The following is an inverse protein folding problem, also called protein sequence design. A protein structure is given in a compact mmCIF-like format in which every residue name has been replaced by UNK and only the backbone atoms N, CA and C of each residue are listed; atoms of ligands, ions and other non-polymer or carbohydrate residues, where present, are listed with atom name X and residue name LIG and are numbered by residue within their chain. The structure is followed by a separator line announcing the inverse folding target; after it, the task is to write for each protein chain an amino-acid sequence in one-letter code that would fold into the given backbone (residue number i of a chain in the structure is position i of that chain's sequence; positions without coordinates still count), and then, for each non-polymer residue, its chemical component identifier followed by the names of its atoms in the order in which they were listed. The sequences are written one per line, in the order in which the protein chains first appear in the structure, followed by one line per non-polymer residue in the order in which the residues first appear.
data_IF_218955953769
#
_entry.id   IF_218955953769
#
_cell.length_a   1.000
_cell.length_b   1.000
_cell.length_c   1.000
_cell.angle_alpha   90.00
_cell.angle_beta   90.00
_cell.angle_gamma   90.00
#
_symmetry.space_group_name_H-M   'P 1'
#
loop_
_entity.id
_entity.type
_entity.pdbx_description
1 polymer ?
2 polymer ?
3 non-polymer ?
4 non-polymer ?
5 water ?
#
# COMPACT_ATOMS: atom_id res chain seq x y z
N UNK A 6 9.74 10.87 22.46
CA UNK A 6 8.48 10.16 22.26
C UNK A 6 8.27 9.00 23.22
N UNK A 7 7.08 8.91 23.79
CA UNK A 7 6.82 7.96 24.87
C UNK A 7 6.77 6.52 24.36
N UNK A 8 7.29 5.62 25.21
CA UNK A 8 7.30 4.18 25.00
C UNK A 8 6.24 3.47 25.83
N UNK A 9 5.32 4.20 26.48
CA UNK A 9 4.42 3.60 27.46
C UNK A 9 3.17 3.08 26.76
N UNK A 10 3.11 1.77 26.59
CA UNK A 10 1.91 1.12 26.07
C UNK A 10 0.68 1.45 26.89
N UNK A 11 0.79 1.41 28.24
CA UNK A 11 -0.36 1.70 29.08
C UNK A 11 -0.87 3.10 28.82
N UNK A 12 0.02 4.05 28.60
CA UNK A 12 -0.41 5.41 28.32
C UNK A 12 -1.08 5.50 26.96
N UNK A 13 -0.48 4.86 25.94
CA UNK A 13 -1.15 4.80 24.64
C UNK A 13 -2.55 4.22 24.77
N UNK A 14 -2.67 3.09 25.46
CA UNK A 14 -3.97 2.41 25.60
C UNK A 14 -5.01 3.33 26.20
N UNK A 15 -4.61 4.24 27.08
CA UNK A 15 -5.56 5.21 27.61
C UNK A 15 -6.10 6.11 26.51
N UNK A 16 -5.24 6.62 25.62
CA UNK A 16 -5.75 7.38 24.49
C UNK A 16 -6.64 6.49 23.63
N UNK A 17 -6.15 5.29 23.31
CA UNK A 17 -6.88 4.37 22.44
C UNK A 17 -8.28 4.10 22.95
N UNK A 18 -8.42 3.94 24.27
CA UNK A 18 -9.72 3.60 24.82
C UNK A 18 -10.74 4.68 24.56
N UNK A 19 -10.29 5.94 24.42
CA UNK A 19 -11.19 7.08 24.29
C UNK A 19 -11.37 7.52 22.85
N UNK A 20 -10.57 7.00 21.93
CA UNK A 20 -10.51 7.53 20.58
C UNK A 20 -11.74 7.10 19.78
N UNK A 21 -12.38 8.06 19.14
CA UNK A 21 -13.58 7.80 18.38
C UNK A 21 -13.33 7.75 16.88
N UNK A 22 -12.14 8.21 16.45
CA UNK A 22 -11.86 8.29 15.02
C UNK A 22 -10.35 8.10 14.83
N UNK A 23 -9.96 6.86 14.59
CA UNK A 23 -8.55 6.50 14.43
C UNK A 23 -8.16 6.48 12.95
N UNK A 24 -7.10 7.22 12.60
CA UNK A 24 -6.47 7.07 11.30
C UNK A 24 -5.25 6.20 11.48
N UNK A 25 -5.12 5.20 10.62
CA UNK A 25 -3.99 4.30 10.63
C UNK A 25 -3.32 4.42 9.26
N UNK A 26 -2.11 4.96 9.25
CA UNK A 26 -1.30 5.08 8.05
C UNK A 26 -0.39 3.89 7.98
N UNK A 27 -0.54 3.08 6.93
CA UNK A 27 0.10 1.78 6.81
C UNK A 27 1.12 1.82 5.68
N UNK A 28 2.40 1.65 6.04
CA UNK A 28 3.46 1.66 5.07
C UNK A 28 4.02 0.28 4.72
N UNK A 29 5.15 0.29 4.03
CA UNK A 29 5.67 -0.89 3.37
C UNK A 29 6.01 -2.00 4.35
N UNK A 30 6.35 -1.65 5.61
CA UNK A 30 6.76 -2.65 6.57
C UNK A 30 5.67 -3.64 6.89
N UNK A 31 4.41 -3.21 6.83
CA UNK A 31 3.30 -4.12 7.12
C UNK A 31 3.25 -5.21 6.07
N UNK A 32 3.49 -4.86 4.80
CA UNK A 32 3.52 -5.85 3.74
C UNK A 32 4.78 -6.70 3.83
N UNK A 33 5.91 -6.10 4.20
CA UNK A 33 7.14 -6.89 4.26
C UNK A 33 7.04 -7.95 5.35
N UNK A 34 6.29 -7.70 6.40
CA UNK A 34 6.12 -8.71 7.43
C UNK A 34 5.32 -9.90 6.96
N UNK A 35 4.61 -9.80 5.83
CA UNK A 35 3.92 -10.92 5.22
C UNK A 35 4.76 -11.55 4.10
N UNK A 36 5.99 -11.09 3.94
CA UNK A 36 6.82 -11.66 2.90
C UNK A 36 6.53 -11.13 1.53
N UNK A 37 5.87 -9.98 1.43
CA UNK A 37 5.53 -9.47 0.11
C UNK A 37 6.73 -8.72 -0.45
N UNK A 38 7.26 -9.15 -1.61
CA UNK A 38 8.36 -8.40 -2.22
C UNK A 38 7.90 -7.04 -2.71
N UNK A 39 8.71 -6.01 -2.44
CA UNK A 39 8.41 -4.63 -2.78
C UNK A 39 9.26 -4.10 -3.94
N UNK A 40 10.36 -4.79 -4.25
CA UNK A 40 11.27 -4.45 -5.35
C UNK A 40 11.80 -3.02 -5.22
N UNK A 41 11.91 -2.59 -3.98
CA UNK A 41 12.47 -1.29 -3.63
C UNK A 41 13.53 -1.53 -2.56
N UNK A 42 14.46 -0.60 -2.45
CA UNK A 42 15.45 -0.68 -1.38
C UNK A 42 16.42 -1.82 -1.62
N UNK A 43 17.28 -2.03 -0.63
CA UNK A 43 18.46 -2.84 -0.85
C UNK A 43 18.10 -4.27 -1.21
N UNK A 44 18.69 -4.78 -2.26
CA UNK A 44 18.55 -6.17 -2.62
C UNK A 44 17.26 -6.53 -3.32
N UNK A 45 16.29 -5.62 -3.40
CA UNK A 45 14.97 -6.00 -3.87
C UNK A 45 14.85 -5.86 -5.37
N UNK A 46 15.13 -6.93 -6.12
CA UNK A 46 15.13 -6.90 -7.57
C UNK A 46 14.16 -7.93 -8.16
N UNK A 47 13.69 -7.61 -9.36
CA UNK A 47 12.98 -8.53 -10.25
C UNK A 47 13.84 -8.61 -11.50
N UNK A 48 14.42 -9.77 -11.75
CA UNK A 48 15.38 -9.88 -12.84
C UNK A 48 16.47 -8.84 -12.53
N UNK A 49 16.79 -7.94 -13.47
CA UNK A 49 17.83 -6.93 -13.30
C UNK A 49 17.28 -5.56 -12.93
N UNK A 50 15.99 -5.48 -12.59
CA UNK A 50 15.34 -4.21 -12.36
C UNK A 50 14.78 -4.10 -10.95
N UNK A 51 14.54 -2.85 -10.56
CA UNK A 51 13.76 -2.53 -9.38
C UNK A 51 12.52 -1.76 -9.82
N UNK A 52 11.64 -1.51 -8.86
CA UNK A 52 10.37 -0.86 -9.20
C UNK A 52 10.63 0.47 -9.89
N UNK A 53 11.65 1.21 -9.45
CA UNK A 53 11.91 2.52 -10.04
C UNK A 53 12.23 2.40 -11.52
N UNK A 54 12.70 1.23 -11.99
CA UNK A 54 12.91 1.02 -13.41
C UNK A 54 11.64 0.70 -14.18
N UNK A 55 10.65 0.08 -13.54
CA UNK A 55 9.53 -0.51 -14.26
C UNK A 55 8.20 0.15 -13.99
N UNK A 56 8.01 0.68 -12.79
CA UNK A 56 6.78 1.37 -12.42
C UNK A 56 6.85 2.83 -12.84
N UNK A 57 6.94 3.06 -14.15
CA UNK A 57 7.02 4.37 -14.73
C UNK A 57 6.23 4.42 -16.03
N UNK A 58 5.64 5.56 -16.36
CA UNK A 58 4.96 5.70 -17.65
C UNK A 58 5.88 5.43 -18.84
N UNK A 59 7.16 5.82 -18.74
CA UNK A 59 8.06 5.62 -19.88
C UNK A 59 8.38 4.14 -20.08
N UNK A 60 8.63 3.42 -18.99
CA UNK A 60 8.81 1.99 -19.11
C UNK A 60 7.60 1.32 -19.75
N UNK A 61 6.39 1.70 -19.32
CA UNK A 61 5.19 1.09 -19.90
C UNK A 61 5.01 1.47 -21.35
N UNK A 62 5.40 2.71 -21.70
CA UNK A 62 5.29 3.17 -23.07
C UNK A 62 6.23 2.40 -23.98
N UNK A 63 7.45 2.15 -23.53
CA UNK A 63 8.48 1.51 -24.34
C UNK A 63 8.38 -0.01 -24.32
N UNK A 64 8.04 -0.60 -23.17
CA UNK A 64 8.01 -2.06 -23.03
C UNK A 64 6.83 -2.48 -22.15
N UNK A 65 5.61 -2.33 -22.66
CA UNK A 65 4.44 -2.73 -21.85
C UNK A 65 4.43 -4.20 -21.51
N UNK A 66 4.93 -5.05 -22.39
CA UNK A 66 5.00 -6.46 -22.06
C UNK A 66 5.87 -6.73 -20.84
N UNK A 67 7.05 -6.10 -20.78
CA UNK A 67 7.91 -6.32 -19.64
C UNK A 67 7.27 -5.81 -18.37
N UNK A 68 6.60 -4.66 -18.43
CA UNK A 68 5.97 -4.10 -17.25
C UNK A 68 4.81 -4.98 -16.78
N UNK A 69 4.05 -5.50 -17.72
CA UNK A 69 2.97 -6.42 -17.37
C UNK A 69 3.51 -7.74 -16.84
N UNK A 70 4.63 -8.22 -17.37
CA UNK A 70 5.24 -9.40 -16.78
C UNK A 70 5.54 -9.18 -15.31
N UNK A 71 6.10 -8.01 -14.99
CA UNK A 71 6.44 -7.63 -13.62
C UNK A 71 5.19 -7.64 -12.74
N UNK A 72 4.13 -7.01 -13.22
CA UNK A 72 2.92 -6.95 -12.38
C UNK A 72 2.18 -8.27 -12.34
N UNK A 73 2.28 -9.05 -13.40
CA UNK A 73 1.72 -10.40 -13.38
C UNK A 73 2.39 -11.23 -12.30
N UNK A 74 3.72 -11.19 -12.24
CA UNK A 74 4.42 -11.93 -11.19
C UNK A 74 3.95 -11.51 -9.81
N UNK A 75 3.86 -10.20 -9.56
CA UNK A 75 3.45 -9.73 -8.24
C UNK A 75 2.01 -10.12 -7.92
N UNK A 76 1.13 -10.14 -8.93
CA UNK A 76 -0.23 -10.62 -8.69
C UNK A 76 -0.23 -12.08 -8.27
N UNK A 77 0.52 -12.92 -9.01
CA UNK A 77 0.46 -14.35 -8.78
C UNK A 77 1.14 -14.72 -7.45
N UNK A 78 2.18 -13.99 -7.07
CA UNK A 78 2.88 -14.24 -5.81
C UNK A 78 1.93 -14.18 -4.64
N UNK A 79 0.86 -13.37 -4.75
CA UNK A 79 -0.05 -13.16 -3.63
C UNK A 79 -0.82 -14.42 -3.27
N UNK A 80 -0.89 -15.40 -4.18
CA UNK A 80 -1.52 -16.65 -3.86
C UNK A 80 -0.86 -17.42 -2.74
N UNK A 81 0.39 -17.11 -2.42
CA UNK A 81 1.09 -17.75 -1.33
C UNK A 81 1.37 -16.84 -0.15
N UNK A 82 0.71 -15.69 -0.06
CA UNK A 82 0.95 -14.72 1.00
C UNK A 82 -0.32 -14.53 1.80
N UNK A 83 -0.16 -14.22 3.08
CA UNK A 83 -1.29 -14.08 3.97
C UNK A 83 -1.11 -12.84 4.83
N UNK A 84 -2.20 -12.21 5.25
CA UNK A 84 -2.08 -11.11 6.21
C UNK A 84 -1.36 -11.59 7.45
N UNK A 85 -0.63 -10.67 8.08
CA UNK A 85 0.06 -10.97 9.31
C UNK A 85 -0.74 -10.44 10.50
N UNK A 86 -0.20 -10.66 11.73
CA UNK A 86 -0.91 -10.27 12.94
C UNK A 86 -1.14 -8.78 13.00
N UNK A 87 -0.30 -7.99 12.31
CA UNK A 87 -0.56 -6.56 12.26
C UNK A 87 -1.79 -6.22 11.43
N UNK A 88 -1.90 -6.80 10.22
CA UNK A 88 -3.12 -6.62 9.43
C UNK A 88 -4.32 -7.03 10.25
N UNK A 89 -4.21 -8.16 10.96
CA UNK A 89 -5.38 -8.68 11.64
C UNK A 89 -5.77 -7.80 12.83
N UNK A 90 -4.79 -7.31 13.58
CA UNK A 90 -5.09 -6.41 14.70
C UNK A 90 -5.83 -5.18 14.18
N UNK A 91 -5.40 -4.68 13.03
CA UNK A 91 -5.99 -3.48 12.43
C UNK A 91 -7.40 -3.76 11.95
N UNK A 92 -7.62 -4.86 11.24
CA UNK A 92 -8.98 -5.21 10.83
C UNK A 92 -9.90 -5.46 12.03
N UNK A 93 -9.43 -6.24 13.02
CA UNK A 93 -10.24 -6.56 14.20
C UNK A 93 -10.57 -5.29 14.97
N UNK A 94 -9.67 -4.32 14.94
CA UNK A 94 -9.93 -3.04 15.57
C UNK A 94 -11.10 -2.33 14.90
N UNK A 95 -11.05 -2.23 13.58
CA UNK A 95 -12.12 -1.62 12.79
C UNK A 95 -13.47 -2.27 13.09
N UNK A 96 -13.50 -3.59 13.05
CA UNK A 96 -14.73 -4.32 13.32
C UNK A 96 -15.27 -4.04 14.72
N UNK A 97 -14.42 -4.13 15.75
CA UNK A 97 -14.89 -3.98 17.12
C UNK A 97 -15.32 -2.55 17.38
N UNK A 98 -14.50 -1.59 16.95
CA UNK A 98 -14.85 -0.19 17.17
C UNK A 98 -16.08 0.19 16.38
N UNK A 99 -16.23 -0.35 15.17
CA UNK A 99 -17.40 -0.03 14.35
C UNK A 99 -18.71 -0.38 15.03
N UNK A 100 -18.77 -1.50 15.73
CA UNK A 100 -19.97 -1.83 16.48
C UNK A 100 -20.22 -0.86 17.64
N UNK A 101 -19.19 -0.15 18.08
CA UNK A 101 -19.33 0.85 19.13
C UNK A 101 -19.65 2.25 18.60
N UNK A 102 -19.83 2.38 17.29
CA UNK A 102 -19.98 3.69 16.69
C UNK A 102 -18.71 4.48 16.55
N UNK A 103 -17.56 3.81 16.49
CA UNK A 103 -16.27 4.49 16.42
C UNK A 103 -15.58 4.12 15.11
N UNK A 104 -14.92 5.09 14.50
CA UNK A 104 -14.38 4.94 13.15
C UNK A 104 -12.90 4.57 13.17
N UNK A 105 -12.53 3.63 12.30
CA UNK A 105 -11.14 3.31 11.99
C UNK A 105 -11.01 3.35 10.47
N UNK A 106 -10.00 4.07 9.99
CA UNK A 106 -9.71 4.15 8.58
C UNK A 106 -8.23 3.83 8.40
N UNK A 107 -7.94 3.06 7.38
CA UNK A 107 -6.58 2.65 7.03
C UNK A 107 -6.21 3.33 5.73
N UNK A 108 -5.13 4.09 5.77
CA UNK A 108 -4.59 4.79 4.62
C UNK A 108 -3.30 4.08 4.29
N UNK A 109 -3.24 3.37 3.17
CA UNK A 109 -2.08 2.53 2.91
C UNK A 109 -1.45 2.87 1.57
N UNK A 110 -0.12 2.79 1.53
CA UNK A 110 0.60 2.85 0.28
C UNK A 110 0.77 1.47 -0.34
N UNK A 111 0.48 0.43 0.41
CA UNK A 111 0.57 -0.92 -0.09
C UNK A 111 -0.48 -1.21 -1.15
N UNK A 112 -0.09 -1.98 -2.16
CA UNK A 112 -0.94 -2.27 -3.31
C UNK A 112 -1.34 -3.73 -3.36
N UNK A 113 -1.04 -4.52 -2.33
CA UNK A 113 -1.23 -5.96 -2.37
C UNK A 113 -2.56 -6.43 -1.79
N UNK A 114 -3.34 -5.55 -1.20
CA UNK A 114 -4.68 -5.80 -0.67
C UNK A 114 -4.69 -6.71 0.56
N UNK A 115 -3.54 -6.93 1.23
CA UNK A 115 -3.62 -7.79 2.40
C UNK A 115 -4.48 -7.20 3.49
N UNK A 116 -4.56 -5.87 3.60
CA UNK A 116 -5.52 -5.30 4.52
C UNK A 116 -6.95 -5.73 4.20
N UNK A 117 -7.33 -5.75 2.92
CA UNK A 117 -8.67 -6.20 2.55
C UNK A 117 -8.84 -7.68 2.86
N UNK A 118 -7.85 -8.46 2.53
CA UNK A 118 -7.92 -9.89 2.83
C UNK A 118 -8.08 -10.16 4.33
N UNK A 119 -7.57 -9.26 5.18
CA UNK A 119 -7.67 -9.41 6.63
C UNK A 119 -9.05 -9.01 7.17
N UNK A 120 -9.85 -8.33 6.37
CA UNK A 120 -11.18 -7.92 6.78
C UNK A 120 -11.36 -6.41 6.92
N UNK A 121 -10.34 -5.61 6.64
CA UNK A 121 -10.48 -4.16 6.63
C UNK A 121 -11.44 -3.72 5.52
N UNK A 122 -12.44 -2.93 5.86
CA UNK A 122 -13.37 -2.38 4.90
C UNK A 122 -13.06 -0.92 4.60
N UNK A 123 -12.70 -0.13 5.62
CA UNK A 123 -12.43 1.30 5.45
C UNK A 123 -10.98 1.51 5.07
N UNK A 124 -10.72 1.43 3.77
CA UNK A 124 -9.36 1.38 3.24
C UNK A 124 -9.21 2.40 2.13
N UNK A 125 -8.18 3.24 2.24
CA UNK A 125 -7.78 4.19 1.22
C UNK A 125 -6.45 3.74 0.67
N UNK A 126 -6.47 3.21 -0.53
CA UNK A 126 -5.26 2.70 -1.21
C UNK A 126 -4.69 3.81 -2.06
N UNK A 127 -3.77 4.59 -1.48
CA UNK A 127 -3.26 5.78 -2.16
C UNK A 127 -2.35 5.45 -3.33
N UNK A 128 -1.80 4.25 -3.43
CA UNK A 128 -1.08 3.87 -4.63
C UNK A 128 -1.84 2.89 -5.52
N UNK A 129 -3.12 2.66 -5.29
CA UNK A 129 -3.89 1.76 -6.11
C UNK A 129 -3.74 0.31 -5.71
N UNK A 130 -3.93 -0.61 -6.65
CA UNK A 130 -3.99 -2.04 -6.31
C UNK A 130 -3.44 -2.90 -7.45
N UNK A 131 -2.69 -3.95 -7.08
CA UNK A 131 -2.31 -4.99 -8.03
C UNK A 131 -3.50 -5.63 -8.72
N UNK A 132 -4.65 -5.61 -8.04
CA UNK A 132 -5.86 -6.30 -8.46
C UNK A 132 -6.92 -5.35 -8.99
N UNK A 133 -6.47 -4.24 -9.54
CA UNK A 133 -7.32 -3.38 -10.33
C UNK A 133 -6.60 -3.03 -11.61
N UNK A 134 -7.38 -2.87 -12.68
CA UNK A 134 -6.86 -2.38 -13.95
C UNK A 134 -7.46 -1.02 -14.25
N UNK A 135 -6.75 -0.29 -15.11
CA UNK A 135 -7.29 0.93 -15.69
C UNK A 135 -7.05 0.94 -17.18
N UNK A 136 -8.09 1.26 -17.95
CA UNK A 136 -7.98 1.29 -19.40
C UNK A 136 -7.30 2.57 -19.83
N UNK A 137 -6.20 2.44 -20.59
CA UNK A 137 -5.48 3.59 -21.09
C UNK A 137 -6.24 4.33 -22.20
N UNK A 138 -7.34 3.77 -22.69
CA UNK A 138 -8.17 4.47 -23.66
C UNK A 138 -9.40 5.11 -23.02
N UNK A 139 -10.22 4.32 -22.32
CA UNK A 139 -11.46 4.86 -21.79
C UNK A 139 -11.41 5.25 -20.33
N UNK A 140 -10.35 4.90 -19.60
CA UNK A 140 -10.21 5.30 -18.22
C UNK A 140 -10.94 4.44 -17.20
N UNK A 141 -11.68 3.42 -17.63
CA UNK A 141 -12.45 2.64 -16.67
C UNK A 141 -11.50 1.87 -15.74
N UNK A 142 -11.83 1.85 -14.46
CA UNK A 142 -11.10 1.10 -13.45
C UNK A 142 -11.94 -0.12 -13.09
N UNK A 143 -11.32 -1.31 -13.10
CA UNK A 143 -12.03 -2.56 -12.84
C UNK A 143 -11.24 -3.42 -11.84
N UNK A 144 -11.96 -4.14 -11.00
CA UNK A 144 -11.35 -5.21 -10.21
C UNK A 144 -10.95 -6.35 -11.13
N UNK A 145 -9.83 -6.99 -10.82
CA UNK A 145 -9.37 -8.10 -11.66
C UNK A 145 -8.49 -9.01 -10.81
N UNK A 146 -9.01 -10.19 -10.48
CA UNK A 146 -8.30 -11.21 -9.74
C UNK A 146 -7.98 -12.42 -10.60
N UNK A 147 -8.13 -12.32 -11.91
CA UNK A 147 -8.01 -13.49 -12.77
C UNK A 147 -6.58 -14.00 -12.74
N UNK A 148 -6.44 -15.31 -12.62
CA UNK A 148 -5.14 -15.98 -12.66
C UNK A 148 -5.10 -16.88 -13.89
N UNK A 149 -4.39 -16.46 -14.94
CA UNK A 149 -3.59 -15.25 -15.17
C UNK A 149 -4.48 -14.14 -15.70
N UNK A 150 -4.00 -12.91 -15.66
CA UNK A 150 -4.85 -11.81 -16.10
C UNK A 150 -5.18 -11.92 -17.59
N UNK A 151 -4.28 -12.47 -18.41
CA UNK A 151 -4.59 -12.81 -19.80
C UNK A 151 -3.81 -14.07 -20.16
N UNK A 152 -4.26 -14.81 -21.16
CA UNK A 152 -3.59 -16.08 -21.48
C UNK A 152 -2.13 -15.96 -21.84
N UNK A 153 -1.73 -14.89 -22.54
CA UNK A 153 -0.35 -14.75 -22.97
C UNK A 153 0.62 -14.61 -21.80
N UNK A 154 0.13 -14.19 -20.63
CA UNK A 154 1.01 -14.01 -19.48
C UNK A 154 1.15 -15.27 -18.64
N UNK A 155 0.42 -16.34 -18.95
CA UNK A 155 0.55 -17.59 -18.22
C UNK A 155 1.99 -18.09 -18.26
N UNK A 156 2.57 -18.31 -17.08
CA UNK A 156 3.92 -18.78 -16.96
C UNK A 156 4.98 -17.72 -17.22
N UNK A 157 4.59 -16.47 -17.48
CA UNK A 157 5.53 -15.38 -17.65
C UNK A 157 5.78 -14.65 -16.32
N UNK A 158 6.62 -13.61 -16.37
CA UNK A 158 6.97 -12.84 -15.19
C UNK A 158 7.94 -13.53 -14.24
N UNK A 159 8.58 -14.63 -14.66
CA UNK A 159 9.54 -15.28 -13.79
C UNK A 159 10.57 -14.26 -13.33
N UNK A 160 10.94 -14.22 -12.05
CA UNK A 160 11.78 -13.15 -11.53
C UNK A 160 13.26 -13.41 -11.62
N UNK A 161 13.69 -14.60 -12.03
CA UNK A 161 15.11 -14.93 -11.90
C UNK A 161 15.93 -14.11 -12.88
N UNK A 162 17.07 -13.57 -12.45
CA UNK A 162 17.98 -12.97 -13.42
C UNK A 162 18.26 -13.93 -14.56
N UNK A 163 18.44 -13.37 -15.74
CA UNK A 163 18.61 -14.17 -16.93
C UNK A 163 17.34 -14.51 -17.67
N UNK A 164 16.17 -14.33 -17.06
CA UNK A 164 14.93 -14.62 -17.74
C UNK A 164 14.75 -13.62 -18.89
N UNK A 165 14.48 -14.12 -20.09
CA UNK A 165 14.25 -13.24 -21.22
C UNK A 165 12.86 -12.60 -21.17
N UNK A 166 12.76 -11.41 -21.77
CA UNK A 166 11.46 -10.77 -22.02
C UNK A 166 10.53 -11.71 -22.75
N UNK A 167 9.28 -11.76 -22.31
CA UNK A 167 8.26 -12.49 -23.05
C UNK A 167 7.92 -11.82 -24.38
N UNK A 168 8.04 -10.50 -24.46
CA UNK A 168 7.80 -9.75 -25.70
C UNK A 168 6.45 -10.09 -26.30
N UNK A 169 5.42 -10.01 -25.46
CA UNK A 169 4.05 -10.26 -25.88
C UNK A 169 3.58 -9.08 -26.73
N UNK A 170 2.99 -9.31 -27.90
CA UNK A 170 2.48 -8.17 -28.68
C UNK A 170 1.37 -7.48 -27.90
N UNK A 171 1.31 -6.15 -28.01
CA UNK A 171 0.36 -5.38 -27.19
C UNK A 171 -1.07 -5.87 -27.36
N UNK A 172 -1.45 -6.34 -28.56
CA UNK A 172 -2.81 -6.82 -28.78
C UNK A 172 -3.15 -8.02 -27.92
N UNK A 173 -2.16 -8.73 -27.40
CA UNK A 173 -2.38 -9.89 -26.55
C UNK A 173 -2.11 -9.61 -25.07
N UNK A 174 -1.71 -8.40 -24.70
CA UNK A 174 -1.69 -7.98 -23.31
C UNK A 174 -3.12 -7.73 -22.83
N UNK A 175 -3.34 -7.48 -21.53
CA UNK A 175 -4.71 -7.37 -21.02
C UNK A 175 -5.42 -6.20 -21.68
N UNK A 176 -6.58 -6.49 -22.26
CA UNK A 176 -7.34 -5.50 -23.01
C UNK A 176 -8.65 -5.20 -22.30
N UNK A 177 -9.17 -4.00 -22.55
CA UNK A 177 -10.42 -3.53 -21.94
C UNK A 177 -11.58 -4.33 -22.47
N UNK A 178 -12.48 -4.72 -21.58
CA UNK A 178 -13.64 -5.53 -21.90
C UNK A 178 -14.93 -4.72 -21.83
N UNK A 179 -14.83 -3.40 -21.71
CA UNK A 179 -16.01 -2.58 -21.90
C UNK A 179 -16.44 -2.71 -23.35
N UNK A 180 -17.74 -2.77 -23.57
CA UNK A 180 -18.29 -2.91 -24.92
C UNK A 180 -17.79 -1.80 -25.82
N UNK A 181 -17.17 -2.18 -26.93
CA UNK A 181 -16.64 -1.19 -27.84
C UNK A 181 -15.45 -0.39 -27.38
N UNK A 182 -14.63 -0.90 -26.45
CA UNK A 182 -13.38 -0.22 -26.13
C UNK A 182 -12.18 -1.02 -26.65
N UNK A 183 -11.86 -2.16 -26.04
CA UNK A 183 -10.68 -2.90 -26.48
C UNK A 183 -9.32 -2.25 -26.23
N UNK A 184 -9.26 -1.15 -25.46
CA UNK A 184 -8.00 -0.49 -25.21
C UNK A 184 -7.04 -1.33 -24.40
N UNK A 185 -5.77 -0.92 -24.41
CA UNK A 185 -4.74 -1.59 -23.62
C UNK A 185 -4.89 -1.23 -22.13
N UNK A 186 -4.97 -2.24 -21.28
CA UNK A 186 -5.03 -1.98 -19.85
C UNK A 186 -3.64 -1.79 -19.28
N UNK A 187 -3.58 -0.98 -18.24
CA UNK A 187 -2.45 -0.89 -17.33
C UNK A 187 -2.89 -1.30 -15.94
N UNK A 188 -1.94 -1.62 -15.08
CA UNK A 188 -2.28 -1.75 -13.66
C UNK A 188 -2.82 -0.43 -13.12
N UNK A 189 -3.80 -0.53 -12.24
CA UNK A 189 -4.32 0.66 -11.56
C UNK A 189 -3.49 0.90 -10.31
N UNK A 190 -2.22 1.20 -10.55
CA UNK A 190 -1.28 1.60 -9.52
C UNK A 190 -0.66 2.93 -9.94
N UNK A 191 -0.26 3.69 -8.95
CA UNK A 191 0.46 4.94 -9.17
C UNK A 191 1.90 4.61 -9.50
N UNK A 192 2.39 5.16 -10.60
CA UNK A 192 3.77 4.98 -10.98
C UNK A 192 4.62 6.17 -10.54
N UNK A 193 5.91 5.97 -10.62
CA UNK A 193 6.83 7.07 -10.38
C UNK A 193 6.61 8.17 -11.41
N UNK A 194 6.64 9.41 -10.93
CA UNK A 194 6.38 10.56 -11.73
C UNK A 194 4.92 10.85 -11.93
N UNK A 195 4.04 10.15 -11.23
CA UNK A 195 2.61 10.31 -11.45
C UNK A 195 1.94 10.95 -10.26
N UNK A 196 0.81 11.59 -10.57
CA UNK A 196 -0.05 12.19 -9.56
C UNK A 196 -0.81 11.11 -8.79
N UNK A 197 -1.03 11.32 -7.48
CA UNK A 197 -2.06 10.56 -6.75
C UNK A 197 -3.44 11.01 -7.19
N UNK A 198 -4.41 10.12 -7.04
CA UNK A 198 -5.78 10.46 -7.36
C UNK A 198 -6.23 11.61 -6.48
N UNK A 199 -6.55 12.78 -7.02
CA UNK A 199 -6.95 13.89 -6.13
C UNK A 199 -8.19 13.57 -5.31
N UNK A 200 -9.08 12.69 -5.78
CA UNK A 200 -10.25 12.36 -5.00
C UNK A 200 -9.87 11.56 -3.75
N UNK A 201 -8.91 10.64 -3.88
CA UNK A 201 -8.38 9.93 -2.72
C UNK A 201 -7.73 10.90 -1.75
N UNK A 202 -6.91 11.83 -2.26
CA UNK A 202 -6.30 12.83 -1.39
C UNK A 202 -7.35 13.65 -0.65
N UNK A 203 -8.42 14.03 -1.35
CA UNK A 203 -9.51 14.74 -0.67
C UNK A 203 -10.08 13.92 0.47
N UNK A 204 -10.28 12.61 0.24
CA UNK A 204 -10.80 11.76 1.31
C UNK A 204 -9.79 11.64 2.44
N UNK A 205 -8.51 11.52 2.10
CA UNK A 205 -7.49 11.47 3.15
C UNK A 205 -7.56 12.72 4.00
N UNK A 206 -7.64 13.89 3.35
CA UNK A 206 -7.65 15.14 4.11
C UNK A 206 -8.82 15.17 5.08
N UNK A 207 -10.00 14.72 4.63
CA UNK A 207 -11.16 14.68 5.50
C UNK A 207 -10.89 13.81 6.73
N UNK A 208 -10.23 12.67 6.54
CA UNK A 208 -10.04 11.79 7.70
C UNK A 208 -9.08 12.44 8.67
N UNK A 209 -7.99 13.00 8.15
CA UNK A 209 -6.99 13.60 9.00
C UNK A 209 -7.55 14.81 9.73
N UNK A 210 -8.46 15.56 9.07
CA UNK A 210 -9.07 16.72 9.72
C UNK A 210 -9.94 16.34 10.91
N UNK A 211 -10.50 15.12 10.92
CA UNK A 211 -11.48 14.74 11.91
C UNK A 211 -10.97 13.73 12.93
N UNK A 212 -9.84 13.08 12.69
CA UNK A 212 -9.42 12.00 13.59
C UNK A 212 -9.00 12.57 14.94
N UNK A 213 -9.12 11.75 15.97
CA UNK A 213 -8.61 12.10 17.29
C UNK A 213 -7.45 11.21 17.73
N UNK A 214 -6.94 10.34 16.86
CA UNK A 214 -5.76 9.51 17.13
C UNK A 214 -5.22 9.04 15.78
N UNK A 215 -3.90 9.12 15.61
CA UNK A 215 -3.29 8.72 14.36
C UNK A 215 -2.17 7.74 14.62
N UNK A 216 -2.23 6.59 13.96
CA UNK A 216 -1.14 5.63 13.98
C UNK A 216 -0.38 5.64 12.67
N UNK A 217 0.94 5.58 12.76
CA UNK A 217 1.81 5.39 11.62
C UNK A 217 2.46 4.05 11.84
N UNK A 218 2.25 3.12 10.93
CA UNK A 218 2.64 1.73 11.14
C UNK A 218 3.47 1.26 9.94
N UNK A 219 4.60 0.61 10.22
CA UNK A 219 5.40 0.05 9.15
C UNK A 219 6.12 1.06 8.30
N UNK A 220 6.31 2.27 8.82
CA UNK A 220 7.02 3.31 8.11
C UNK A 220 7.31 4.43 9.09
N UNK A 221 8.04 5.45 8.64
CA UNK A 221 8.44 6.57 9.49
C UNK A 221 7.62 7.80 9.15
N UNK A 222 7.33 8.62 10.17
CA UNK A 222 6.49 9.79 9.98
C UNK A 222 7.21 10.94 9.28
N UNK A 223 8.50 10.82 9.03
CA UNK A 223 9.31 11.89 8.44
C UNK A 223 9.68 11.59 6.99
N UNK A 224 9.12 10.55 6.40
CA UNK A 224 9.34 10.25 4.99
C UNK A 224 7.97 10.04 4.37
N UNK A 225 7.95 10.13 3.04
CA UNK A 225 6.75 9.87 2.26
C UNK A 225 6.32 8.42 2.48
N UNK A 226 5.01 8.14 2.62
CA UNK A 226 3.87 9.09 2.62
C UNK A 226 3.49 9.69 3.95
N UNK A 227 3.89 9.09 5.07
CA UNK A 227 3.44 9.59 6.35
C UNK A 227 3.79 11.06 6.54
N UNK A 228 4.93 11.52 6.03
CA UNK A 228 5.26 12.94 6.20
C UNK A 228 4.26 13.88 5.54
N UNK A 229 3.45 13.39 4.58
CA UNK A 229 2.41 14.23 3.98
C UNK A 229 1.20 14.38 4.86
N UNK A 230 1.02 13.46 5.79
CA UNK A 230 -0.22 13.31 6.54
C UNK A 230 -0.06 13.60 8.03
N UNK A 231 0.99 13.08 8.65
CA UNK A 231 1.11 13.18 10.11
C UNK A 231 1.25 14.62 10.59
N UNK A 232 1.98 15.51 9.91
CA UNK A 232 2.10 16.89 10.43
C UNK A 232 0.77 17.62 10.54
N UNK A 233 -0.14 17.40 9.60
CA UNK A 233 -1.47 17.98 9.69
C UNK A 233 -2.13 17.59 11.01
N UNK A 234 -2.00 16.32 11.38
CA UNK A 234 -2.62 15.80 12.59
C UNK A 234 -1.93 16.38 13.82
N UNK A 235 -0.60 16.31 13.86
CA UNK A 235 0.11 16.85 15.03
C UNK A 235 -0.17 18.34 15.21
N UNK A 236 -0.37 19.06 14.10
CA UNK A 236 -0.64 20.50 14.21
C UNK A 236 -1.91 20.77 14.98
N UNK A 237 -2.91 19.89 14.90
CA UNK A 237 -4.13 20.08 15.67
C UNK A 237 -3.99 19.61 17.10
N UNK A 238 -2.83 19.08 17.51
CA UNK A 238 -2.70 18.57 18.85
C UNK A 238 -3.21 17.16 19.04
N UNK A 239 -3.37 16.40 17.96
CA UNK A 239 -3.83 15.03 18.04
C UNK A 239 -2.63 14.10 18.23
N UNK A 240 -2.70 13.15 19.15
CA UNK A 240 -1.56 12.25 19.35
C UNK A 240 -1.28 11.42 18.10
N UNK A 241 0.01 11.31 17.77
CA UNK A 241 0.52 10.44 16.72
C UNK A 241 1.38 9.35 17.36
N UNK A 242 1.06 8.10 17.09
CA UNK A 242 1.83 6.97 17.60
C UNK A 242 2.44 6.21 16.44
N UNK A 243 3.74 6.02 16.50
CA UNK A 243 4.52 5.37 15.47
C UNK A 243 4.85 3.95 15.91
N UNK A 244 4.67 3.00 15.00
CA UNK A 244 4.92 1.55 15.20
C UNK A 244 5.80 1.11 14.05
N UNK A 245 7.10 1.01 14.30
CA UNK A 245 8.02 0.61 13.24
C UNK A 245 9.26 -0.03 13.86
N UNK A 246 10.19 -0.46 12.99
CA UNK A 246 11.33 -1.25 13.43
C UNK A 246 12.56 -0.40 13.66
N UNK A 247 12.46 0.92 13.50
CA UNK A 247 13.61 1.78 13.70
C UNK A 247 13.87 1.92 15.20
N UNK A 248 15.08 1.55 15.63
CA UNK A 248 15.49 1.80 17.00
C UNK A 248 15.64 3.29 17.26
N UNK A 249 15.88 4.05 16.21
CA UNK A 249 15.88 5.51 16.29
C UNK A 249 14.44 6.01 16.21
N UNK A 250 13.91 6.66 17.25
CA UNK A 250 12.73 7.50 17.02
C UNK A 250 13.09 8.66 16.10
N UNK A 251 13.01 8.45 14.78
CA UNK A 251 13.41 9.47 13.82
C UNK A 251 12.71 10.80 14.06
N UNK A 252 11.70 10.83 14.93
CA UNK A 252 10.94 12.04 15.23
C UNK A 252 10.84 12.26 16.73
N UNK A 253 10.78 13.54 17.09
CA UNK A 253 10.01 13.97 18.25
C UNK A 253 9.07 15.06 17.75
N UNK A 254 8.03 15.32 18.55
CA UNK A 254 6.84 16.07 18.17
C UNK A 254 5.70 15.07 18.10
N UNK A 255 6.02 13.77 18.03
CA UNK A 255 5.01 12.74 18.04
C UNK A 255 5.06 12.00 19.37
N UNK A 256 3.87 11.70 19.87
CA UNK A 256 3.70 11.33 21.27
C UNK A 256 4.36 9.99 21.58
N UNK A 257 4.22 9.01 20.69
CA UNK A 257 4.59 7.64 21.00
C UNK A 257 5.43 7.04 19.89
N UNK A 258 6.31 6.12 20.29
CA UNK A 258 7.06 5.32 19.35
C UNK A 258 7.26 3.94 19.96
N UNK A 259 6.80 2.93 19.25
CA UNK A 259 6.86 1.54 19.70
C UNK A 259 7.70 0.79 18.69
N UNK A 260 8.81 0.25 19.17
CA UNK A 260 9.77 -0.41 18.31
C UNK A 260 9.43 -1.88 18.20
N UNK A 261 9.52 -2.40 16.99
CA UNK A 261 9.31 -3.81 16.74
C UNK A 261 8.44 -4.11 15.53
N UNK A 262 8.39 -5.39 15.17
CA UNK A 262 7.45 -5.83 14.13
C UNK A 262 6.03 -5.41 14.48
N UNK A 263 5.34 -4.83 13.49
CA UNK A 263 3.94 -4.45 13.72
C UNK A 263 3.11 -5.62 14.21
N UNK A 264 3.41 -6.83 13.74
CA UNK A 264 2.69 -8.02 14.19
C UNK A 264 2.94 -8.37 15.65
N UNK A 265 3.96 -7.77 16.26
CA UNK A 265 4.20 -7.98 17.69
C UNK A 265 3.58 -6.89 18.53
N UNK A 266 3.69 -5.65 18.10
CA UNK A 266 3.20 -4.54 18.91
C UNK A 266 1.72 -4.25 18.70
N UNK A 267 1.20 -4.34 17.46
CA UNK A 267 -0.18 -3.89 17.24
C UNK A 267 -1.23 -4.78 17.91
N UNK A 268 -1.07 -6.12 17.96
CA UNK A 268 -2.10 -6.91 18.65
C UNK A 268 -2.30 -6.48 20.09
N UNK A 269 -1.19 -6.08 20.74
CA UNK A 269 -1.30 -5.56 22.10
C UNK A 269 -1.88 -4.15 22.11
N UNK A 270 -1.35 -3.28 21.26
CA UNK A 270 -1.79 -1.88 21.30
C UNK A 270 -3.27 -1.75 20.96
N UNK A 271 -3.78 -2.55 20.02
CA UNK A 271 -5.14 -2.37 19.51
C UNK A 271 -6.16 -3.35 20.12
N UNK A 272 -5.80 -4.06 21.17
CA UNK A 272 -6.69 -5.06 21.77
C UNK A 272 -7.96 -4.44 22.35
C UNK B 1 10.77 7.75 -13.60
N UNK B 2 10.98 6.81 -12.50
CA UNK B 2 12.29 6.31 -12.09
C UNK B 2 12.75 7.12 -10.86
N UNK B 3 12.01 6.87 -9.60
CA UNK B 3 12.28 7.50 -8.32
C UNK B 3 11.69 8.94 -8.28
N UNK B 4 10.43 9.12 -7.50
CA UNK B 4 9.69 10.38 -7.36
C UNK B 4 8.18 10.03 -7.25
N UNK B 5 7.45 9.75 -5.96
CA UNK B 5 6.02 9.36 -5.95
C UNK B 5 5.00 10.38 -5.39
X LIG C 1 -11.50 0.84 -22.12
X LIG D 1 3.83 10.82 -6.22
X LIG D 1 2.83 11.84 -5.72
X LIG D 1 2.61 11.98 -4.38
X LIG D 1 1.70 12.94 -3.88
X LIG D 1 0.68 13.90 -1.96
X LIG D 1 0.04 14.84 -2.77
X LIG D 1 0.12 14.73 -4.17
X LIG D 1 1.01 13.76 -4.73
X LIG D 1 1.24 13.64 -6.11
X LIG D 1 2.15 12.69 -6.59
X LIG D 1 -0.59 15.78 -5.06
X LIG D 1 1.50 12.99 -2.54
X LIG D 1 0.53 13.86 -0.77
X LIG D 1 3.74 10.51 -7.03
X LIG D 1 3.05 11.42 -3.78
X LIG D 1 -0.44 15.55 -2.39
X LIG D 1 0.80 14.20 -6.71
X LIG D 1 2.30 12.62 -7.51
X LIG D 1 -1.16 15.34 -5.68
X LIG D 1 -1.10 16.35 -4.52
X LIG D 1 0.06 16.27 -5.52
#
# INVERSE_FOLDING_TARGET
QASARPSSSMADFRKFFAKAKHIVIISGAGVSAESGVPTFRGAGGYWRKWQAQDLATPLAFAHNPSRVWEFYHYRREVMGSKEPNAGHRAIAECETRLGKQGRRVVVITQNIDELHRKAGTKNLLEIHGSLFKTRCTSCGVVAENYKSPICPALSGKGAPEPGTQDASIPVEKLPRCEEAGCGGLLRPHVVWFGENLDPAILEEVDRELAHCDLCLVVGTSSVVYPAAMFAPQVAARGVPVAEFNTETTPATNRFRFHFQGPCGTTLPEALA
XHFSX
ZN ZN
MCM N CA C2 C3 C4 C5 C6 C7 C8 C9 C10 O1 O2 HN1 H2 H5 H8 H9 H101 H102 H103
#
